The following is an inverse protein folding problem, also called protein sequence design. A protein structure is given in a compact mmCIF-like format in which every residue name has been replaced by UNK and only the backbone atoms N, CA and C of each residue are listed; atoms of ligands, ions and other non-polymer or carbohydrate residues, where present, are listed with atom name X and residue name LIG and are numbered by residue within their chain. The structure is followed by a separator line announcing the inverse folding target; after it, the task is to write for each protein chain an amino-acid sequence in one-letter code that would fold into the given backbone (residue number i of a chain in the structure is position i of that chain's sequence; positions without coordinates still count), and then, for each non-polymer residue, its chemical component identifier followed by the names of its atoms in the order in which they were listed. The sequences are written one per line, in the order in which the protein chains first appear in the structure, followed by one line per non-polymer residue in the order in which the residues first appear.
data_IF_890912753805
#
_entry.id   IF_890912753805
#
_cell.length_a   1.000
_cell.length_b   1.000
_cell.length_c   1.000
_cell.angle_alpha   90.00
_cell.angle_beta   90.00
_cell.angle_gamma   90.00
#
_symmetry.space_group_name_H-M   'P 1'
#
loop_
_entity.id
_entity.type
_entity.pdbx_description
1 polymer ?
#
# COMPACT_ATOMS: atom_id res chain seq x y z
N UNK A 1 -9.14 18.79 10.38
CA UNK A 1 -8.45 17.31 10.58
C UNK A 1 -8.88 16.74 9.09
N UNK A 2 -7.99 16.66 8.54
CA UNK A 2 -7.74 15.70 7.30
C UNK A 2 -6.97 14.58 7.31
N UNK A 3 -8.76 13.80 6.70
CA UNK A 3 -8.62 12.31 7.28
C UNK A 3 -7.69 11.88 6.27
N UNK A 4 -6.80 11.44 6.84
CA UNK A 4 -5.40 11.01 5.34
C UNK A 4 -6.13 9.66 4.52
N UNK A 5 -5.32 9.61 3.36
CA UNK A 5 -6.25 8.88 2.52
C UNK A 5 -5.51 7.44 2.00
N UNK A 6 -6.06 6.20 2.47
CA UNK A 6 -5.53 5.00 2.54
C UNK A 6 -5.70 4.21 0.74
N UNK A 7 -4.94 3.91 0.35
CA UNK A 7 -4.55 3.30 -1.09
C UNK A 7 -4.49 2.11 -1.38
N UNK A 8 -5.41 1.03 -1.99
CA UNK A 8 -4.63 0.12 -1.99
C UNK A 8 -4.50 -0.51 -3.56
N UNK A 9 -3.20 -1.14 -3.57
CA UNK A 9 -3.15 -1.17 -4.39
C UNK A 9 -3.50 -2.50 -4.85
N UNK A 10 -3.84 -2.61 -6.61
CA UNK A 10 -4.48 -3.76 -7.25
C UNK A 10 -3.84 -4.96 -6.78
N UNK A 11 -4.20 -6.03 -7.22
CA UNK A 11 -3.70 -7.13 -6.82
C UNK A 11 -4.13 -8.57 -4.88
N UNK A 12 -3.59 -9.58 -4.91
CA UNK A 12 -4.74 -10.21 -4.34
C UNK A 12 -5.89 -10.55 -4.04
N UNK A 13 -6.44 -11.29 -3.00
CA UNK A 13 -7.36 -11.85 -3.12
C UNK A 13 -8.65 -10.90 -3.41
N UNK A 14 -9.79 -10.49 -4.49
CA UNK A 14 -11.10 -9.57 -3.85
C UNK A 14 -11.60 -9.55 -2.71
N UNK A 15 -12.05 -10.89 -2.06
CA UNK A 15 -12.50 -10.83 -0.95
C UNK A 15 -11.61 -10.14 0.53
N UNK A 16 -10.60 -10.18 0.15
CA UNK A 16 -9.69 -9.41 0.93
C UNK A 16 -9.63 -8.27 1.20
N UNK A 17 -9.96 -7.53 0.12
CA UNK A 17 -9.64 -6.12 -0.77
C UNK A 17 -10.93 -5.89 0.25
N UNK A 18 -12.19 -6.58 -0.03
CA UNK A 18 -13.02 -6.39 -0.07
C UNK A 18 -14.01 -6.21 1.74
N UNK A 19 -13.18 -6.89 2.45
CA UNK A 19 -13.37 -6.88 3.60
C UNK A 19 -12.81 -5.81 4.75
N UNK A 20 -11.55 -5.60 4.02
CA UNK A 20 -10.36 -4.58 4.72
C UNK A 20 -10.97 -3.15 4.28
N UNK A 21 -11.57 -3.30 3.35
CA UNK A 21 -12.06 -1.68 2.44
C UNK A 21 -13.33 -1.33 3.78
N UNK A 22 -14.00 -2.39 3.75
CA UNK A 22 -15.47 -2.62 4.84
C UNK A 22 -15.20 -1.84 6.37
N UNK A 23 -13.92 -2.94 6.58
CA UNK A 23 -13.00 -2.35 7.94
C UNK A 23 -12.54 -1.07 8.51
N UNK A 24 -12.35 -0.60 7.26
CA UNK A 24 -11.89 1.14 7.38
C UNK A 24 -12.72 2.02 7.25
N UNK A 25 -13.86 1.49 6.42
CA UNK A 25 -15.11 2.72 6.09
C UNK A 25 -15.75 2.24 7.44
N UNK A 26 -15.81 1.18 8.38
CA UNK A 26 -16.14 1.06 10.00
C UNK A 26 -15.42 1.92 10.82
N UNK A 27 -14.60 2.22 10.59
CA UNK A 27 -13.31 3.04 11.52
C UNK A 27 -13.64 4.31 11.38
N UNK A 28 -14.13 4.84 10.46
CA UNK A 28 -14.38 6.08 9.32
C UNK A 28 -13.24 6.67 8.52
N UNK A 29 -12.65 5.78 8.27
CA UNK A 29 -11.09 5.95 7.43
C UNK A 29 -11.84 6.16 5.88
N UNK A 30 -10.89 6.91 5.23
CA UNK A 30 -10.83 7.16 3.81
C UNK A 30 -9.72 6.08 2.64
N UNK A 31 -10.94 5.02 2.40
CA UNK A 31 -9.69 3.92 1.37
C UNK A 31 -10.44 4.11 0.19
N UNK A 32 -9.63 3.89 -1.02
CA UNK A 32 -10.04 3.51 -1.99
C UNK A 32 -8.96 2.57 -2.74
N UNK A 33 -9.73 1.50 -3.83
CA UNK A 33 -8.76 0.50 -4.59
C UNK A 33 -8.37 0.67 -6.04
N UNK A 34 -7.12 0.73 -6.19
CA UNK A 34 -7.15 0.88 -7.99
C UNK A 34 -7.18 0.03 -8.33
N UNK A 35 -8.44 -0.24 -9.46
CA UNK A 35 -8.88 -1.56 -10.08
C UNK A 35 -7.93 -1.00 -11.47
N UNK A 36 -7.32 -1.92 -12.00
CA UNK A 36 -6.77 -1.83 -13.23
C UNK A 36 -7.39 -2.79 -14.39
N UNK A 37 -7.84 -2.08 -15.37
CA UNK A 37 -8.63 -2.55 -16.60
C UNK A 37 -7.71 -3.93 -16.96
N UNK A 38 -8.35 -5.39 -17.28
CA UNK A 38 -7.10 -6.52 -17.44
C UNK A 38 -6.43 -6.53 -18.76
N UNK A 39 -7.18 -5.19 -19.72
CA UNK A 39 -6.41 -5.31 -21.06
C UNK A 39 -5.58 -3.43 -20.77
N UNK A 40 -4.67 -3.53 -20.68
CA UNK A 40 -3.89 -1.64 -21.01
C UNK A 40 -2.54 -2.11 -22.13
N UNK A 41 -2.29 -1.64 -22.54
CA UNK A 41 -0.98 -1.33 -23.40
C UNK A 41 -0.25 -0.87 -22.62
N UNK A 42 -0.36 0.44 -21.30
CA UNK A 42 0.44 0.67 -20.70
C UNK A 42 1.04 0.17 -19.78
N UNK A 43 2.06 0.07 -18.96
CA UNK A 43 2.74 -0.44 -18.02
C UNK A 43 1.84 -0.46 -16.85
N UNK A 44 1.72 -1.27 -16.11
CA UNK A 44 0.76 -1.00 -14.67
C UNK A 44 1.33 0.12 -13.82
N UNK A 45 2.51 0.41 -13.66
CA UNK A 45 2.79 1.74 -12.99
C UNK A 45 2.42 2.71 -13.34
N UNK A 46 2.30 3.27 -14.63
CA UNK A 46 1.64 4.31 -15.30
C UNK A 46 0.07 4.18 -15.10
N UNK A 47 -0.43 2.93 -15.16
CA UNK A 47 -1.85 2.94 -14.78
C UNK A 47 -2.04 3.60 -13.16
N UNK A 48 -1.62 3.15 -12.24
CA UNK A 48 -1.75 3.43 -10.65
C UNK A 48 -1.46 4.54 -10.87
N UNK A 49 -0.03 5.40 -11.72
CA UNK A 49 0.61 6.49 -10.97
C UNK A 49 -1.08 7.53 -11.75
N UNK A 50 -1.52 7.07 -12.87
CA UNK A 50 -3.09 7.96 -13.36
C UNK A 50 -3.95 7.94 -12.75
N UNK A 51 -4.54 7.08 -11.86
CA UNK A 51 -6.05 6.77 -11.01
C UNK A 51 -5.46 7.56 -9.79
N UNK A 52 -3.82 7.82 -9.29
CA UNK A 52 -3.64 8.36 -8.32
C UNK A 52 -3.90 9.62 -8.53
N UNK A 53 -3.69 10.47 -9.40
CA UNK A 53 -3.28 11.24 -9.83
C UNK A 53 -4.74 11.97 -10.05
N UNK A 54 -5.80 11.16 -10.77
CA UNK A 54 -6.66 11.43 -11.19
C UNK A 54 -7.79 11.51 -9.91
N UNK A 55 -7.54 10.55 -8.88
CA UNK A 55 -8.29 10.32 -7.74
C UNK A 55 -7.77 11.64 -6.87
N UNK A 56 -7.12 12.41 -6.86
CA UNK A 56 -6.05 13.35 -6.01
C UNK A 56 -6.35 13.72 -4.44
N UNK A 57 -5.64 11.71 -4.26
CA UNK A 57 -6.11 12.27 -2.28
C UNK A 57 -5.31 13.26 -1.82
N UNK A 58 -6.16 13.20 -0.84
CA UNK A 58 -5.88 14.41 0.07
C UNK A 58 -4.70 13.68 1.15
N UNK A 59 -2.94 14.09 1.15
CA UNK A 59 -2.30 13.65 2.32
C UNK A 59 -2.81 13.76 3.55
N UNK A 60 -2.43 12.98 4.73
CA UNK A 60 -1.29 12.05 4.29
C UNK A 60 -1.79 10.86 3.75
N UNK A 61 -1.17 10.15 3.08
CA UNK A 61 -1.26 8.74 2.44
C UNK A 61 -0.64 7.46 2.78
N UNK A 62 -1.56 6.37 2.60
CA UNK A 62 -0.80 5.61 3.61
C UNK A 62 -1.06 4.39 2.24
N UNK A 63 -0.26 3.65 1.44
CA UNK A 63 -0.19 2.62 0.54
C UNK A 63 -0.44 1.25 1.10
N UNK A 64 -0.98 0.56 0.57
CA UNK A 64 -0.96 -0.91 1.12
C UNK A 64 -0.86 -1.95 -0.49
N UNK A 65 0.10 -2.35 -0.15
CA UNK A 65 0.65 -3.23 -1.64
C UNK A 65 0.36 -4.82 -1.24
N UNK A 66 -0.51 -5.22 -1.74
CA UNK A 66 -0.24 -6.92 -2.24
C UNK A 66 0.99 -7.42 -2.34
N UNK A 67 1.08 -9.12 -2.59
CA UNK A 67 2.44 -9.46 -3.18
C UNK A 67 2.27 -8.93 -4.77
N UNK A 68 1.56 -8.96 -5.33
CA UNK A 68 1.54 -8.91 -6.77
C UNK A 68 2.13 -7.15 -7.02
N UNK A 69 1.77 -6.71 -6.43
CA UNK A 69 1.50 -5.29 -6.82
C UNK A 69 3.39 -4.31 -5.92
N UNK A 70 3.52 -4.88 -5.47
CA UNK A 70 4.92 -4.64 -4.55
C UNK A 70 6.10 -4.01 -5.63
N UNK A 71 6.14 -4.88 -6.63
CA UNK A 71 7.14 -3.86 -7.56
C UNK A 71 7.16 -2.92 -8.36
N UNK A 72 5.83 -2.16 -7.78
CA UNK A 72 4.97 -1.30 -8.43
C UNK A 72 5.42 0.12 -7.41
N UNK A 73 5.78 -0.38 -6.10
CA UNK A 73 5.86 0.84 -5.48
C UNK A 73 6.99 1.93 -5.05
N UNK A 74 8.10 1.35 -5.70
CA UNK A 74 8.85 2.56 -6.20
C UNK A 74 8.93 3.38 -6.97
N UNK A 75 7.43 2.78 -8.40
CA UNK A 75 7.15 4.27 -9.16
C UNK A 75 6.04 4.90 -8.42
N UNK A 76 5.52 4.24 -7.46
CA UNK A 76 4.08 4.96 -6.86
C UNK A 76 4.71 6.27 -6.08
N UNK A 77 6.12 5.49 -4.76
CA UNK A 77 7.02 6.99 -4.53
C UNK A 77 7.18 7.92 -5.23
N UNK A 78 7.98 7.50 -6.37
CA UNK A 78 8.16 8.78 -7.04
C UNK A 78 7.04 9.53 -7.67
N UNK A 79 6.07 8.93 -7.99
CA UNK A 79 4.79 9.68 -8.47
C UNK A 79 4.59 10.59 -7.48
N UNK A 80 3.97 9.99 -5.99
CA UNK A 80 3.92 10.94 -5.28
C UNK A 80 4.57 12.16 -4.74
N UNK A 81 5.97 11.88 -4.98
CA UNK A 81 6.99 12.88 -4.51
C UNK A 81 6.92 13.94 -5.06
N UNK A 82 6.86 13.42 -6.73
CA UNK A 82 6.27 14.42 -7.94
C UNK A 82 5.32 15.45 -7.38
N UNK A 83 4.07 14.80 -7.17
CA UNK A 83 2.92 15.43 -6.96
C UNK A 83 2.99 16.65 -5.77
N UNK A 84 4.38 16.09 -5.08
CA UNK A 84 4.46 16.79 -3.29
C UNK A 84 3.67 16.34 -2.40
N UNK A 85 2.71 15.26 -2.49
CA UNK A 85 1.93 14.30 -1.37
C UNK A 85 3.15 13.82 -0.85
N UNK A 86 2.90 13.64 0.82
CA UNK A 86 3.15 13.21 1.70
C UNK A 86 2.86 11.86 2.11
N UNK A 87 3.54 10.61 1.14
CA UNK A 87 3.13 9.31 2.33
C UNK A 87 3.69 9.19 3.66
N UNK A 88 2.68 8.44 4.19
CA UNK A 88 3.10 8.43 5.42
C UNK A 88 3.86 6.85 5.99
N UNK A 89 3.32 6.01 5.54
CA UNK A 89 3.56 4.39 5.57
C UNK A 89 3.35 3.51 4.45
N UNK A 90 4.45 2.67 4.28
CA UNK A 90 4.32 1.80 3.04
C UNK A 90 3.66 0.34 3.57
N UNK A 91 2.69 -0.27 3.50
CA UNK A 91 2.06 -1.61 4.04
C UNK A 91 2.18 -2.93 2.98
N UNK A 92 3.61 -3.62 3.32
CA UNK A 92 3.33 -4.42 2.02
C UNK A 92 3.07 -6.34 2.76
N UNK A 93 2.00 -6.90 2.04
CA UNK A 93 1.43 -8.25 2.51
C UNK A 93 1.88 -9.19 1.61
N UNK A 94 2.59 -10.28 2.09
CA UNK A 94 2.99 -11.37 1.73
C UNK A 94 4.34 -11.09 0.35
N UNK A 95 4.90 -9.72 0.62
CA UNK A 95 5.75 -9.86 -0.83
C UNK A 95 6.53 -10.84 -1.32
N UNK A 96 6.38 -11.69 -2.45
CA UNK A 96 6.66 -12.28 -3.21
C UNK A 96 8.42 -11.84 -3.75
N UNK A 97 8.74 -10.73 -3.91
CA UNK A 97 9.61 -10.38 -4.81
C UNK A 97 10.28 -8.97 -3.48
N UNK A 98 11.37 -8.55 -4.10
CA UNK A 98 12.39 -7.72 -3.13
C UNK A 98 11.82 -6.28 -4.07
N UNK A 99 11.18 -5.27 -4.11
CA UNK A 99 10.80 -4.07 -4.86
C UNK A 99 11.93 -3.37 -4.76
N UNK A 100 12.81 -3.31 -5.44
CA UNK A 100 14.21 -2.48 -6.55
C UNK A 100 14.37 -1.50 -6.75
N UNK A 101 14.59 -0.40 -6.56
CA UNK A 101 14.68 0.81 -7.17
C UNK A 101 15.37 2.04 -6.33
N UNK A 102 16.47 2.74 -6.91
CA UNK A 102 17.26 3.29 -6.67
C UNK A 102 16.72 4.69 -5.75
N UNK A 103 15.64 5.16 -5.20
CA UNK A 103 15.48 5.99 -4.72
C UNK A 103 13.92 5.87 -3.66
N UNK A 104 14.14 4.66 -3.26
CA UNK A 104 13.23 3.54 -2.42
C UNK A 104 13.70 3.37 -0.77
N UNK A 105 13.48 3.67 0.29
CA UNK A 105 11.87 4.03 0.93
C UNK A 105 11.73 5.66 1.28
N UNK A 106 10.85 6.45 0.85
CA UNK A 106 11.13 7.53 1.41
C UNK A 106 9.93 8.03 3.03
N UNK A 107 9.40 6.98 2.98
CA UNK A 107 8.53 6.51 4.06
C UNK A 107 8.41 5.09 4.91
N UNK A 108 8.70 5.41 6.40
CA UNK A 108 8.49 3.92 6.80
C UNK A 108 7.61 2.80 6.19
N UNK A 109 8.49 1.66 6.14
CA UNK A 109 7.85 0.47 5.10
C UNK A 109 7.04 -0.88 6.21
N UNK A 110 6.32 -1.22 6.35
CA UNK A 110 6.12 -2.09 7.28
C UNK A 110 5.67 -3.24 6.51
N UNK A 111 5.89 -4.71 6.61
CA UNK A 111 5.80 -5.98 6.10
C UNK A 111 5.05 -6.79 6.78
N UNK A 112 4.36 -7.52 6.51
CA UNK A 112 3.17 -8.04 7.25
C UNK A 112 3.49 -9.69 6.32
N UNK A 113 3.67 -10.81 6.86
CA UNK A 113 3.51 -11.97 6.43
C UNK A 113 2.07 -12.94 7.04
N UNK A 114 1.09 -13.17 6.09
CA UNK A 114 0.18 -13.82 6.62
C UNK A 114 0.46 -15.38 6.61
N UNK A 115 1.03 -16.03 5.13
CA UNK A 115 1.60 -17.42 5.01
C UNK A 115 3.11 -17.40 4.97
N UNK A 116 2.69 -17.88 6.64
CA UNK A 116 4.27 -18.07 7.05
C UNK A 116 4.70 -19.60 7.03
N UNK A 117 5.31 -19.64 5.72
CA UNK A 117 6.49 -20.74 5.59
C UNK A 117 8.03 -20.17 4.72
N UNK A 118 8.08 -18.99 4.07
CA UNK A 118 8.87 -18.52 3.57
C UNK A 118 9.01 -17.53 4.70
N UNK A 119 9.73 -17.45 5.72
CA UNK A 119 10.41 -16.36 5.70
C UNK A 119 11.46 -15.71 5.66
N UNK A 120 10.92 -14.43 4.90
CA UNK A 120 11.83 -13.98 3.76
C UNK A 120 13.00 -12.87 4.56
N UNK A 121 13.68 -13.00 4.73
CA UNK A 121 14.72 -12.40 5.23
C UNK A 121 14.93 -10.99 4.35
N UNK A 122 14.28 -10.22 3.61
CA UNK A 122 14.01 -9.26 2.88
C UNK A 122 13.62 -7.81 4.16
N UNK A 123 13.20 -8.33 5.15
CA UNK A 123 12.71 -6.91 6.13
C UNK A 123 14.25 -6.61 7.03
N UNK A 124 14.80 -7.47 7.57
CA UNK A 124 15.81 -7.34 8.09
C UNK A 124 17.06 -6.70 7.17
N UNK A 125 17.26 -7.16 5.80
CA UNK A 125 18.36 -6.63 4.79
C UNK A 125 18.22 -5.05 4.57
N UNK A 126 16.39 -4.70 4.81
CA UNK A 126 16.58 -3.34 4.26
C UNK A 126 15.88 -2.30 5.28
N UNK A 127 15.79 -3.51 6.67
CA UNK A 127 15.54 -2.22 7.86
C UNK A 127 14.37 -2.23 7.83
N UNK A 128 13.25 -2.85 7.12
CA UNK A 128 11.58 -2.80 7.13
C UNK A 128 10.84 -2.97 8.41
N UNK A 129 10.02 -2.66 8.96
CA UNK A 129 9.64 -2.94 10.22
C UNK A 129 8.83 -4.65 9.97
N UNK A 130 8.87 -5.57 10.82
CA UNK A 130 7.88 -6.34 10.31
C UNK A 130 6.57 -6.27 11.43
N UNK A 131 5.59 -6.38 10.65
CA UNK A 131 4.07 -6.58 11.51
C UNK A 131 3.32 -7.89 11.47
N UNK A 132 3.04 -8.18 12.99
CA UNK A 132 2.51 -9.71 12.82
C UNK A 132 1.11 -9.17 13.61
N UNK A 133 0.49 -9.20 11.87
CA UNK A 133 -0.85 -8.92 12.40
C UNK A 133 -1.44 -9.98 12.53
N UNK A 134 -2.64 -10.17 13.16
CA UNK A 134 -3.60 -11.28 13.60
C UNK A 134 -4.56 -11.64 13.01
N UNK A 135 -5.11 -10.23 12.02
CA UNK A 135 -6.50 -10.29 11.53
C UNK A 135 -6.64 -8.47 10.83
N UNK A 136 -7.62 -9.03 9.26
CA UNK A 136 -8.03 -7.59 8.49
C UNK A 136 -8.45 -6.43 9.70
N UNK A 137 -8.87 -6.66 10.65
CA UNK A 137 -9.11 -5.45 11.57
C UNK A 137 -8.31 -4.60 12.16
N UNK A 138 -7.59 -5.64 12.78
CA UNK A 138 -6.00 -5.40 13.21
C UNK A 138 -5.51 -3.95 12.44
N UNK A 139 -5.66 -4.65 11.55
CA UNK A 139 -4.37 -3.96 9.54
C UNK A 139 -5.19 -2.50 9.50
N UNK A 140 -6.56 -2.97 9.62
CA UNK A 140 -7.60 -1.60 9.16
C UNK A 140 -7.19 -0.37 9.84
N UNK A 141 -7.18 -0.98 11.18
CA UNK A 141 -6.53 0.17 13.22
C UNK A 141 -5.34 0.58 12.71
N UNK A 142 -4.34 -0.19 11.86
CA UNK A 142 -3.12 0.39 11.89
C UNK A 142 -2.92 1.36 10.85
N UNK A 143 -3.55 0.94 9.34
CA UNK A 143 -3.69 2.08 8.69
C UNK A 143 -4.43 2.90 9.06
N UNK A 144 -5.25 3.02 9.46
CA UNK A 144 -6.25 4.51 9.63
C UNK A 144 -5.67 5.26 11.02
N UNK A 145 -5.16 4.65 11.59
CA UNK A 145 -4.15 5.25 12.85
C UNK A 145 -2.87 6.03 12.14
N UNK A 146 -2.39 5.62 11.00
CA UNK A 146 -1.08 6.28 9.81
C UNK A 146 -2.04 7.30 9.01
N UNK A 147 -2.73 7.34 8.80
CA UNK A 147 -3.63 7.94 7.70
C UNK A 147 -3.84 9.32 8.81
N UNK A 148 -4.31 9.39 10.13
CA UNK A 148 -5.03 10.60 11.04
C UNK A 148 -3.56 10.64 11.09
N UNK A 149 -2.38 10.49 11.57
CA UNK A 149 -1.00 11.22 12.00
C UNK A 149 -0.45 12.08 11.07
#
# INVERSE_FOLDING_TARGET
MSAGTIIILPGGAAEFRSTLMRAIANLGGFAFSIDIPPVSAAPMSVLICAQLHEHDPLGPLVVLAPASSVDFLPAVALAQRTAHRRVAAYYLIDPLTDPTGPEWPDAPVYVTQQNSEAASKLPELRGWQELKLTGIEELATVLVANADS
#
